data_IF_238844365757
#
_entry.id   IF_238844365757
#
_cell.length_a   1.000
_cell.length_b   1.000
_cell.length_c   1.000
_cell.angle_alpha   90.00
_cell.angle_beta   90.00
_cell.angle_gamma   90.00
#
_symmetry.space_group_name_H-M   'P 1'
#
loop_
_entity.id
_entity.type
_entity.pdbx_description
1 polymer ?
#
# COMPACT_ATOMS: atom_id res chain seq x y z
N UNK A 1 12.25 3.20 -1.59
CA UNK A 1 12.06 4.71 -0.86
C UNK A 1 11.17 4.16 0.33
N UNK A 2 10.30 4.39 0.53
CA UNK A 2 9.83 3.51 2.01
C UNK A 2 10.42 2.66 2.71
N UNK A 3 10.94 1.29 1.90
CA UNK A 3 11.81 0.38 2.86
C UNK A 3 13.06 0.82 2.73
N UNK A 4 14.07 1.50 2.37
CA UNK A 4 14.74 2.37 2.38
C UNK A 4 15.18 3.50 3.96
N UNK A 5 13.89 4.42 3.84
CA UNK A 5 13.86 5.29 4.80
C UNK A 5 14.02 4.73 5.95
N UNK A 6 13.02 3.68 6.51
CA UNK A 6 12.93 2.47 7.17
C UNK A 6 14.34 1.95 7.81
N UNK A 7 15.23 1.40 7.04
CA UNK A 7 16.27 0.74 7.12
C UNK A 7 16.92 2.05 7.52
N UNK A 8 16.84 3.52 7.22
CA UNK A 8 18.04 4.63 7.70
C UNK A 8 17.52 4.94 8.89
N UNK A 9 16.44 4.83 9.44
CA UNK A 9 15.37 4.91 10.78
C UNK A 9 17.09 5.64 11.73
N UNK A 10 17.79 5.33 12.35
CA UNK A 10 18.93 6.07 12.97
C UNK A 10 19.87 7.02 12.01
N UNK A 11 19.73 6.97 11.20
CA UNK A 11 20.64 8.15 10.47
C UNK A 11 19.85 9.42 10.36
N UNK A 12 18.24 9.38 9.84
CA UNK A 12 17.47 10.41 9.80
C UNK A 12 17.25 10.87 11.32
N UNK A 13 16.71 10.16 12.52
CA UNK A 13 17.09 10.23 13.68
C UNK A 13 18.23 11.61 14.28
N UNK A 14 19.29 10.85 13.57
CA UNK A 14 20.48 11.15 13.93
C UNK A 14 20.54 12.70 13.10
N UNK A 15 20.20 13.06 11.87
CA UNK A 15 20.16 14.79 11.00
C UNK A 15 19.07 14.69 11.67
N UNK A 16 18.25 14.80 11.92
CA UNK A 16 16.81 15.61 13.02
C UNK A 16 17.48 16.28 14.37
N UNK A 17 17.98 15.26 15.30
CA UNK A 17 18.60 15.67 16.20
C UNK A 17 19.66 17.07 15.79
N UNK A 18 20.35 16.96 14.78
CA UNK A 18 20.89 18.19 14.42
C UNK A 18 20.43 19.86 13.61
N UNK A 19 19.25 19.42 13.49
CA UNK A 19 18.45 20.03 13.12
C UNK A 19 17.34 21.11 13.82
N UNK A 20 17.48 22.38 14.12
CA UNK A 20 16.72 22.70 15.52
C UNK A 20 15.39 23.31 14.64
N UNK A 21 15.50 23.45 13.61
CA UNK A 21 14.24 23.81 12.46
C UNK A 21 13.19 22.85 12.28
N UNK A 22 13.80 21.65 12.21
CA UNK A 22 12.64 20.28 11.73
C UNK A 22 12.16 19.74 13.08
N UNK A 23 11.03 19.21 12.88
CA UNK A 23 10.76 18.50 14.51
C UNK A 23 11.26 16.92 13.95
N UNK A 24 11.43 16.78 15.31
CA UNK A 24 12.12 14.83 15.56
C UNK A 24 10.42 14.06 15.16
N UNK A 25 11.12 12.68 14.77
CA UNK A 25 9.97 11.94 14.27
C UNK A 25 9.88 11.57 15.85
N UNK A 26 8.38 11.07 15.71
CA UNK A 26 7.74 10.46 17.40
C UNK A 26 7.93 8.72 16.79
N UNK A 27 7.90 8.14 18.37
CA UNK A 27 7.79 6.32 17.77
C UNK A 27 6.58 6.07 16.97
N UNK A 28 5.46 7.24 16.87
CA UNK A 28 4.00 6.96 16.12
C UNK A 28 4.52 7.22 14.80
N UNK A 29 5.14 8.54 14.64
CA UNK A 29 5.51 8.66 12.95
C UNK A 29 6.29 7.38 12.67
N UNK A 30 6.83 6.40 12.93
CA UNK A 30 7.82 5.86 12.96
C UNK A 30 7.26 4.33 12.75
N UNK A 31 5.84 4.35 13.93
CA UNK A 31 5.12 2.94 12.97
C UNK A 31 4.01 3.22 11.91
N UNK A 32 3.85 4.97 11.94
CA UNK A 32 2.59 4.59 10.93
C UNK A 32 3.27 4.49 9.65
N UNK A 33 5.02 5.19 9.05
CA UNK A 33 5.66 4.74 8.23
C UNK A 33 5.82 3.03 8.22
N UNK A 34 5.91 1.78 9.19
CA UNK A 34 5.83 0.95 8.96
C UNK A 34 4.42 0.44 8.72
N UNK A 35 3.50 1.01 9.21
CA UNK A 35 1.94 0.72 8.79
C UNK A 35 1.72 0.61 7.21
N UNK A 36 2.29 1.90 6.62
CA UNK A 36 2.50 2.17 5.00
C UNK A 36 2.97 1.63 4.50
N UNK A 37 4.06 1.05 4.91
CA UNK A 37 5.12 0.29 4.22
C UNK A 37 4.65 -1.30 4.34
N UNK A 38 3.63 -1.98 5.07
CA UNK A 38 3.16 -2.67 5.21
C UNK A 38 1.85 -2.88 3.87
N UNK A 39 1.30 -2.09 3.17
CA UNK A 39 0.77 -2.25 2.73
C UNK A 39 1.26 -1.92 1.08
N UNK A 40 1.78 -1.22 1.23
CA UNK A 40 2.62 -0.67 0.00
C UNK A 40 3.61 -2.18 -0.70
N UNK A 41 4.04 -3.04 0.33
CA UNK A 41 4.90 -3.91 0.16
C UNK A 41 4.57 -4.61 -0.20
N UNK A 42 3.11 -5.56 0.07
CA UNK A 42 2.02 -6.30 -0.80
C UNK A 42 1.73 -5.83 -1.80
N UNK A 43 1.69 -4.80 -2.05
CA UNK A 43 1.51 -4.37 -3.85
C UNK A 43 2.12 -4.34 -4.48
N UNK A 44 3.55 -3.89 -4.33
CA UNK A 44 4.84 -4.19 -4.48
C UNK A 44 4.90 -5.44 -5.18
N UNK A 45 4.95 -6.68 -4.42
CA UNK A 45 5.20 -7.97 -4.71
C UNK A 45 4.25 -8.42 -5.60
N UNK A 46 2.80 -8.09 -5.40
CA UNK A 46 1.64 -8.32 -6.58
C UNK A 46 2.41 -7.78 -7.65
N UNK A 47 2.27 -6.97 -7.50
CA UNK A 47 2.66 -5.77 -8.93
C UNK A 47 3.78 -6.35 -10.16
N UNK A 48 4.99 -6.70 -8.95
CA UNK A 48 5.87 -7.09 -9.56
C UNK A 48 6.18 -8.47 -9.89
N UNK A 49 5.12 -9.36 -9.27
CA UNK A 49 5.29 -10.75 -9.55
C UNK A 49 4.23 -11.03 -10.61
N UNK A 50 3.45 -10.27 -11.50
CA UNK A 50 2.45 -10.12 -12.13
C UNK A 50 3.70 -9.12 -13.57
N UNK A 51 4.16 -8.40 -13.44
CA UNK A 51 4.99 -7.67 -14.20
C UNK A 51 6.21 -8.89 -14.74
N UNK A 52 6.80 -9.62 -14.08
CA UNK A 52 7.83 -10.68 -14.45
C UNK A 52 7.37 -11.76 -14.88
N UNK A 53 5.80 -12.06 -14.80
CA UNK A 53 5.62 -13.12 -15.31
C UNK A 53 5.05 -12.55 -17.03
N UNK A 54 5.54 -11.38 -17.31
CA UNK A 54 4.90 -11.18 -18.97
C UNK A 54 3.64 -11.66 -19.20
N UNK A 55 2.82 -10.81 -18.57
CA UNK A 55 1.15 -11.10 -18.46
C UNK A 55 0.70 -10.85 -19.86
N UNK A 56 -0.09 -12.23 -20.02
CA UNK A 56 -1.07 -11.69 -21.43
C UNK A 56 -2.34 -11.23 -21.15
N UNK A 57 -3.05 -10.23 -21.77
CA UNK A 57 -4.20 -9.28 -22.33
C UNK A 57 -5.62 -10.58 -21.44
N UNK A 58 -5.23 -11.89 -22.01
CA UNK A 58 -6.14 -12.93 -21.11
C UNK A 58 -6.47 -12.70 -19.94
N UNK A 59 -4.96 -12.55 -18.68
CA UNK A 59 -4.54 -12.25 -17.66
C UNK A 59 -5.42 -10.97 -17.09
N UNK A 60 -5.93 -9.75 -17.83
CA UNK A 60 -6.30 -8.68 -17.08
C UNK A 60 -7.20 -8.96 -16.69
N UNK A 61 -8.66 -9.70 -16.53
CA UNK A 61 -9.59 -9.98 -15.10
C UNK A 61 -8.55 -10.22 -14.07
N UNK A 62 -8.41 -11.56 -14.31
CA UNK A 62 -7.65 -12.23 -13.08
C UNK A 62 -6.99 -10.84 -12.22
N UNK A 63 -5.96 -10.59 -12.94
CA UNK A 63 -5.16 -9.52 -12.43
C UNK A 63 -5.87 -8.68 -11.62
N UNK A 64 -6.84 -8.07 -12.32
CA UNK A 64 -7.76 -7.31 -11.72
C UNK A 64 -8.78 -7.27 -10.13
N UNK A 65 -8.76 -8.91 -10.24
CA UNK A 65 -9.48 -9.25 -8.96
C UNK A 65 -8.87 -9.62 -7.89
N UNK A 66 -7.10 -10.42 -8.20
CA UNK A 66 -6.25 -10.61 -7.26
C UNK A 66 -5.61 -9.29 -6.84
N UNK A 67 -5.90 -7.73 -7.43
CA UNK A 67 -5.47 -6.65 -6.77
C UNK A 67 -6.23 -6.43 -5.87
N UNK A 68 -7.74 -7.16 -6.65
CA UNK A 68 -8.92 -5.88 -5.69
C UNK A 68 -9.37 -6.47 -4.27
N UNK A 69 -9.04 -7.35 -4.32
CA UNK A 69 -9.14 -8.45 -3.01
C UNK A 69 -8.21 -8.51 -1.76
N UNK A 70 -6.30 -8.04 -2.57
CA UNK A 70 -5.86 -7.49 -1.91
C UNK A 70 -5.94 -6.15 -1.10
N UNK A 71 -6.49 -5.29 -1.79
CA UNK A 71 -7.30 -3.76 -1.36
C UNK A 71 -8.41 -3.86 -0.47
N UNK A 72 -9.23 -5.08 -0.81
CA UNK A 72 -10.49 -5.47 0.37
C UNK A 72 -9.59 -5.79 1.19
N UNK A 73 -9.35 -6.55 1.81
CA UNK A 73 -8.04 -7.10 2.76
C UNK A 73 -7.76 -6.08 3.09
N UNK A 74 -6.89 -4.96 2.82
CA UNK A 74 -6.52 -4.09 3.59
C UNK A 74 -7.82 -3.07 4.53
N UNK A 75 -8.63 -2.88 3.50
CA UNK A 75 -10.24 -2.13 3.67
C UNK A 75 -10.66 -2.82 5.29
N UNK A 76 -10.63 -3.69 5.13
CA UNK A 76 -11.45 -4.92 6.36
C UNK A 76 -10.56 -5.24 7.14
N UNK A 77 -9.35 -4.56 7.35
CA UNK A 77 -8.52 -5.58 8.83
C UNK A 77 -8.15 -7.15 8.17
N UNK A 78 -7.84 -7.39 7.56
CA UNK A 78 -7.61 -8.91 7.37
C UNK A 78 -6.06 -9.43 7.55
N UNK A 79 -5.57 -10.18 8.00
CA UNK A 79 -4.44 -11.62 8.27
C UNK A 79 -3.10 -9.93 8.74
N UNK A 80 -2.10 -9.46 7.56
CA UNK A 80 -1.23 -8.90 8.14
C UNK A 80 -1.97 -7.03 8.12
N UNK A 81 -2.88 -7.11 8.29
CA UNK A 81 -3.83 -5.34 7.85
C UNK A 81 -4.66 -5.14 9.15
N UNK A 82 -4.89 -6.33 10.17
CA UNK A 82 -5.53 -6.18 11.15
C UNK A 82 -5.07 -5.10 12.70
N UNK A 83 -4.02 -4.38 12.43
CA UNK A 83 -3.42 -3.28 12.83
C UNK A 83 -2.87 -2.15 12.38
N UNK A 84 -4.01 -1.98 11.07
CA UNK A 84 -3.50 -0.86 10.33
C UNK A 84 -4.71 0.32 10.92
N UNK A 85 -3.97 1.68 10.98
CA UNK A 85 -4.32 2.92 10.96
C UNK A 85 -5.61 3.38 10.37
N UNK A 86 -6.57 3.90 10.87
CA UNK A 86 -8.10 3.91 10.28
C UNK A 86 -7.94 4.65 8.79
N UNK A 87 -6.96 5.73 9.42
CA UNK A 87 -6.01 6.75 8.20
C UNK A 87 -6.01 6.08 6.93
N UNK A 88 -5.35 4.86 7.26
CA UNK A 88 -4.26 4.37 6.30
C UNK A 88 -5.66 3.35 5.57
N UNK A 89 -6.36 2.63 6.42
CA UNK A 89 -7.73 1.98 5.67
C UNK A 89 -8.46 3.17 4.65
N UNK A 90 -8.61 4.17 5.24
CA UNK A 90 -9.49 5.39 4.80
C UNK A 90 -8.75 5.96 3.67
N UNK A 91 -7.74 6.24 3.42
CA UNK A 91 -6.89 6.60 2.17
C UNK A 91 -6.94 5.36 0.98
N UNK A 92 -6.46 3.81 1.26
CA UNK A 92 -6.74 2.36 0.47
C UNK A 92 -8.02 2.61 -0.18
N UNK A 93 -9.31 2.48 0.44
CA UNK A 93 -10.84 2.89 0.24
C UNK A 93 -11.29 4.27 -0.61
N UNK A 94 -10.35 5.28 -0.02
CA UNK A 94 -10.76 6.45 -1.52
C UNK A 94 -10.25 5.76 -2.53
N UNK A 95 -8.92 5.43 -2.27
CA UNK A 95 -8.13 4.68 -3.63
C UNK A 95 -8.97 3.95 -4.51
N UNK A 96 -9.40 2.94 -4.19
CA UNK A 96 -10.58 2.09 -4.27
C UNK A 96 -11.58 2.51 -5.24
N UNK A 97 -12.20 4.15 -4.86
CA UNK A 97 -13.39 3.99 -5.79
C UNK A 97 -12.79 4.62 -6.82
N UNK A 98 -11.55 4.88 -7.21
CA UNK A 98 -10.92 5.29 -8.68
C UNK A 98 -11.14 4.49 -9.50
N UNK A 99 -11.04 2.65 -8.72
CA UNK A 99 -10.85 1.35 -9.56
C UNK A 99 -11.99 0.75 -9.98
N UNK A 100 -13.43 1.54 -9.29
CA UNK A 100 -14.67 0.72 -9.66
C UNK A 100 -14.68 1.38 -10.97
N UNK A 101 -14.58 1.87 -11.28
CA UNK A 101 -14.83 3.18 -13.06
C UNK A 101 -14.41 1.25 -14.19
N UNK A 102 -13.35 0.87 -13.64
CA UNK A 102 -13.05 0.05 -14.17
C UNK A 102 -13.70 -1.30 -14.25
N UNK A 103 -14.52 -1.52 -12.98
CA UNK A 103 -15.21 -2.88 -12.84
C UNK A 103 -16.66 -2.57 -13.83
N UNK A 104 -17.33 -1.77 -14.32
CA UNK A 104 -18.43 -1.71 -15.43
C UNK A 104 -18.30 -2.53 -16.81
N UNK A 105 -16.88 -2.89 -16.76
CA UNK A 105 -16.87 -3.38 -17.46
C UNK A 105 -17.39 -5.16 -18.15
N UNK A 106 -18.01 -5.42 -16.86
CA UNK A 106 -18.24 -6.58 -16.54
C UNK A 106 -19.81 -6.35 -16.63
N UNK A 107 -20.08 -5.44 -16.90
CA UNK A 107 -22.06 -4.95 -17.00
C UNK A 107 -22.37 -5.13 -18.29
N UNK A 108 -21.48 -5.36 -19.52
CA UNK A 108 -21.22 -4.93 -21.04
C UNK A 108 -21.61 -6.38 -21.51
N UNK A 109 -21.83 -7.34 -20.59
CA UNK A 109 -21.90 -8.73 -21.34
C UNK A 109 -22.77 -9.21 -21.32
N UNK A 110 -24.22 -8.94 -21.43
CA UNK A 110 -25.38 -9.18 -21.61
C UNK A 110 -26.21 -8.83 -22.43
#
# INVERSE_FOLDING_TARGET
MVDDDLKSRQQVNKFLNLQEELPPFTLQDWSRLEQIHTVLHKFHELTLFISKRNPQISLAVPIYYELHELLDDVTEGNGDFAKLDRDIIAAVKEGMKKYEKYSIMDDCDT
#
